data_IF_650472576043
#
_entry.id   IF_650472576043
#
_cell.length_a   1.000
_cell.length_b   1.000
_cell.length_c   1.000
_cell.angle_alpha   90.00
_cell.angle_beta   90.00
_cell.angle_gamma   90.00
#
_symmetry.space_group_name_H-M   'P 1'
#
loop_
_entity.id
_entity.type
_entity.pdbx_description
1 polymer ?
#
# COMPACT_ATOMS: atom_id res chain seq x y z
N UNK A 1 39.29 38.20 25.88
CA UNK A 1 39.67 38.44 24.50
C UNK A 1 38.62 37.96 23.40
N UNK A 2 37.97 39.07 23.03
CA UNK A 2 36.54 38.98 22.13
C UNK A 2 36.65 39.08 20.57
N UNK A 3 36.61 38.03 20.23
CA UNK A 3 36.66 38.68 18.25
C UNK A 3 35.04 37.62 18.01
N UNK A 4 34.45 38.87 17.56
CA UNK A 4 33.70 38.60 16.67
C UNK A 4 33.50 38.73 15.33
N UNK A 5 32.60 37.84 14.56
CA UNK A 5 32.59 38.13 12.94
C UNK A 5 31.01 37.88 12.62
N UNK A 6 30.74 39.30 11.81
CA UNK A 6 29.49 39.57 11.16
C UNK A 6 28.70 39.03 10.36
N UNK A 7 27.34 38.90 10.22
CA UNK A 7 26.22 38.27 9.44
C UNK A 7 26.38 39.18 8.10
N UNK A 8 26.53 38.48 7.13
CA UNK A 8 26.33 39.28 5.77
C UNK A 8 25.04 38.65 5.19
N UNK A 9 23.78 39.35 5.46
CA UNK A 9 22.59 38.98 4.34
C UNK A 9 22.28 39.21 3.10
N UNK A 10 21.82 37.99 2.11
CA UNK A 10 22.12 38.89 1.49
C UNK A 10 20.47 38.35 0.47
N UNK A 11 19.80 39.46 0.32
CA UNK A 11 18.51 39.01 -0.52
C UNK A 11 18.47 39.24 -1.90
N UNK A 12 17.85 38.38 -2.53
CA UNK A 12 17.22 37.70 -3.55
C UNK A 12 16.46 38.23 -4.23
N UNK A 13 16.26 39.20 -5.44
CA UNK A 13 14.78 39.88 -5.62
C UNK A 13 13.95 38.71 -6.69
N UNK A 14 12.65 38.77 -6.53
CA UNK A 14 11.71 38.28 -7.20
C UNK A 14 11.76 38.86 -8.44
N UNK A 15 11.46 38.15 -9.51
CA UNK A 15 10.79 38.88 -11.00
C UNK A 15 9.89 37.84 -11.40
N UNK A 16 8.80 38.48 -11.00
CA UNK A 16 7.44 38.22 -12.20
C UNK A 16 7.47 38.52 -13.47
N UNK A 17 7.21 37.29 -14.38
CA UNK A 17 7.01 37.89 -15.57
C UNK A 17 6.03 37.28 -16.18
N UNK A 18 4.76 38.46 -16.31
CA UNK A 18 3.72 38.37 -16.66
C UNK A 18 3.69 37.72 -18.49
N UNK A 19 3.04 37.20 -19.03
CA UNK A 19 2.78 37.46 -20.20
C UNK A 19 1.56 35.91 -20.80
N UNK A 20 0.16 36.24 -21.18
CA UNK A 20 0.15 36.90 -22.51
C UNK A 20 -0.62 35.85 -22.97
N UNK A 21 -2.28 36.27 -23.05
CA UNK A 21 -3.18 35.36 -23.55
C UNK A 21 -3.26 35.60 -24.98
N UNK A 22 -3.24 34.03 -25.54
CA UNK A 22 -3.49 34.14 -27.48
C UNK A 22 -4.97 32.94 -27.73
N UNK A 23 -5.73 33.73 -28.18
CA UNK A 23 -7.02 33.48 -28.59
C UNK A 23 -6.79 32.85 -29.91
N UNK A 24 -7.25 31.84 -30.33
CA UNK A 24 -7.73 30.72 -31.59
C UNK A 24 -9.06 31.00 -32.17
N UNK A 25 -9.02 31.61 -33.49
CA UNK A 25 -10.89 31.80 -33.63
C UNK A 25 -11.28 30.70 -34.57
N UNK A 26 -11.81 30.15 -33.87
CA UNK A 26 -13.41 29.16 -34.88
C UNK A 26 -13.49 29.51 -36.78
N UNK A 27 -13.42 28.67 -37.50
CA UNK A 27 -14.23 28.92 -38.79
C UNK A 27 -15.12 27.76 -39.18
N UNK A 28 -16.07 28.62 -39.54
CA UNK A 28 -17.47 27.11 -40.38
C UNK A 28 -17.48 27.35 -41.25
N UNK A 29 -18.39 26.50 -41.59
CA UNK A 29 -19.26 26.12 -42.88
C UNK A 29 -18.78 25.35 -44.36
N UNK A 30 -19.87 24.23 -43.97
CA UNK A 30 -20.29 24.55 -45.57
C UNK A 30 -20.17 23.28 -46.15
N UNK A 31 -21.50 23.02 -46.36
CA UNK A 31 -22.00 21.79 -47.96
C UNK A 31 -22.67 20.91 -47.34
N UNK A 32 -24.20 20.36 -47.49
CA UNK A 32 -24.55 19.46 -48.02
C UNK A 32 -24.83 19.50 -49.43
N UNK A 33 -25.21 18.22 -50.23
CA UNK A 33 -26.18 17.98 -50.97
C UNK A 33 -27.25 16.80 -51.27
N UNK A 34 -27.97 16.86 -51.31
CA UNK A 34 -28.98 16.08 -51.35
C UNK A 34 -29.29 15.29 -52.99
N UNK A 35 -29.38 13.79 -52.97
CA UNK A 35 -30.12 13.29 -54.16
C UNK A 35 -31.05 11.91 -54.07
N UNK A 36 -32.39 12.17 -54.26
CA UNK A 36 -33.53 11.10 -54.32
C UNK A 36 -33.25 10.25 -55.21
N UNK A 37 -34.56 9.06 -55.49
CA UNK A 37 -34.40 8.38 -56.02
C UNK A 37 -34.24 6.56 -55.51
N UNK A 38 -35.10 5.75 -55.54
CA UNK A 38 -36.79 5.43 -55.64
C UNK A 38 -36.37 4.05 -55.50
N UNK A 39 -37.20 3.70 -54.74
CA UNK A 39 -38.05 2.41 -54.84
C UNK A 39 -37.34 0.73 -55.18
N UNK A 40 -37.16 -0.19 -54.83
CA UNK A 40 -38.26 -1.42 -55.35
C UNK A 40 -38.70 -1.79 -53.85
N UNK A 41 -39.78 -2.71 -53.58
CA UNK A 41 -39.82 -3.74 -52.25
C UNK A 41 -39.42 -4.78 -53.26
N UNK A 42 -39.31 -5.17 -52.16
CA UNK A 42 -39.52 -7.28 -52.05
C UNK A 42 -39.76 -7.45 -50.05
N UNK A 43 -40.29 -8.09 -50.03
CA UNK A 43 -41.00 -9.25 -49.10
C UNK A 43 -39.91 -9.45 -48.47
N UNK A 44 -41.01 -9.32 -46.69
CA UNK A 44 -40.39 -9.13 -45.66
C UNK A 44 -40.62 -10.75 -45.04
N UNK A 45 -40.04 -11.51 -44.96
CA UNK A 45 -40.27 -12.72 -44.15
C UNK A 45 -39.79 -12.63 -43.12
N UNK A 46 -40.62 -13.04 -41.78
CA UNK A 46 -40.34 -12.95 -39.95
C UNK A 46 -39.05 -13.51 -39.92
N UNK A 47 -37.88 -12.97 -39.97
CA UNK A 47 -36.72 -13.44 -39.15
C UNK A 47 -37.15 -13.21 -37.36
N UNK A 48 -37.68 -14.61 -36.95
CA UNK A 48 -37.21 -15.11 -35.93
C UNK A 48 -35.75 -14.52 -34.93
N UNK A 49 -36.35 -13.46 -34.38
CA UNK A 49 -35.26 -12.96 -33.34
C UNK A 49 -35.14 -13.53 -32.28
N UNK A 50 -34.06 -13.87 -32.43
CA UNK A 50 -32.95 -14.72 -31.22
C UNK A 50 -32.64 -14.59 -29.98
N UNK A 51 -33.37 -15.39 -29.05
CA UNK A 51 -33.84 -14.45 -27.50
C UNK A 51 -32.54 -14.89 -26.74
N UNK A 52 -32.35 -13.83 -26.59
CA UNK A 52 -30.82 -13.48 -25.87
C UNK A 52 -30.13 -14.67 -24.71
N UNK A 53 -29.97 -15.42 -25.28
CA UNK A 53 -29.55 -16.60 -24.28
C UNK A 53 -28.41 -16.14 -22.36
N UNK A 54 -29.12 -16.01 -21.97
CA UNK A 54 -29.01 -15.66 -20.66
C UNK A 54 -27.39 -16.55 -20.11
N UNK A 55 -26.35 -15.86 -20.53
CA UNK A 55 -24.71 -16.32 -20.10
C UNK A 55 -25.21 -16.48 -18.45
N UNK A 56 -25.21 -17.57 -17.70
CA UNK A 56 -25.16 -17.51 -16.51
C UNK A 56 -23.56 -16.63 -15.57
N UNK A 57 -23.79 -15.78 -15.46
CA UNK A 57 -22.93 -15.12 -14.41
C UNK A 57 -22.80 -15.81 -13.50
N UNK A 58 -21.25 -16.59 -13.85
CA UNK A 58 -20.59 -17.14 -12.35
C UNK A 58 -20.57 -16.31 -10.96
N UNK A 59 -21.01 -17.00 -10.61
CA UNK A 59 -21.60 -16.80 -8.91
C UNK A 59 -20.14 -17.13 -8.13
N UNK A 60 -19.67 -15.82 -7.88
CA UNK A 60 -18.46 -15.41 -7.40
C UNK A 60 -18.28 -16.76 -6.17
N UNK A 61 -17.61 -17.54 -5.85
CA UNK A 61 -17.55 -18.31 -4.65
C UNK A 61 -17.33 -16.99 -3.79
N UNK A 62 -18.01 -17.46 -2.47
CA UNK A 62 -18.07 -16.23 -1.90
C UNK A 62 -16.29 -16.63 -0.88
N UNK A 63 -16.11 -15.53 -0.51
CA UNK A 63 -15.49 -15.25 0.37
C UNK A 63 -15.09 -15.75 0.96
N UNK A 64 -14.20 -16.93 1.60
CA UNK A 64 -14.36 -17.39 3.51
C UNK A 64 -13.19 -16.70 3.89
N UNK A 65 -13.90 -15.80 5.21
CA UNK A 65 -13.31 -15.52 5.98
C UNK A 65 -12.46 -16.56 7.26
N UNK A 66 -13.08 -17.69 7.20
CA UNK A 66 -12.47 -18.87 8.08
C UNK A 66 -11.17 -19.78 7.16
N UNK A 67 -10.91 -19.48 6.20
CA UNK A 67 -9.88 -20.30 5.18
C UNK A 67 -8.76 -20.06 6.18
N UNK A 68 -8.13 -19.18 7.16
CA UNK A 68 -7.17 -19.19 7.78
C UNK A 68 -7.63 -18.38 8.97
N UNK A 69 -6.38 -18.81 10.05
CA UNK A 69 -6.58 -18.40 11.30
C UNK A 69 -6.26 -17.10 11.63
N UNK A 70 -6.63 -16.13 12.30
CA UNK A 70 -6.23 -14.85 12.35
C UNK A 70 -5.63 -14.79 14.14
N UNK A 71 -5.47 -16.09 14.60
CA UNK A 71 -4.74 -16.20 15.86
C UNK A 71 -3.57 -16.56 15.32
N UNK A 72 -3.40 -18.05 14.77
CA UNK A 72 -1.97 -18.63 14.24
C UNK A 72 -0.88 -17.63 14.13
N UNK A 73 0.14 -17.30 14.88
CA UNK A 73 1.07 -16.96 14.13
C UNK A 73 1.98 -17.07 12.87
N UNK A 74 1.75 -18.46 12.47
CA UNK A 74 1.95 -19.03 11.01
C UNK A 74 1.62 -18.89 9.73
N UNK A 75 -0.01 -18.32 10.47
CA UNK A 75 -1.13 -18.34 8.99
C UNK A 75 -0.37 -16.89 8.61
N UNK A 76 -1.12 -16.31 7.80
CA UNK A 76 -0.45 -15.42 6.78
C UNK A 76 -1.74 -14.23 6.88
N UNK A 77 -2.26 -14.47 7.82
CA UNK A 77 -3.70 -13.94 8.36
C UNK A 77 -3.86 -13.18 9.94
N UNK A 78 -2.61 -13.96 10.48
CA UNK A 78 -2.43 -13.47 12.08
C UNK A 78 -2.63 -12.03 12.27
N UNK A 79 -3.47 -11.90 12.96
CA UNK A 79 -3.26 -10.22 13.48
C UNK A 79 -2.92 -9.94 14.96
N UNK A 80 -1.48 -9.54 14.89
CA UNK A 80 -0.99 -8.89 15.90
C UNK A 80 -0.66 -7.36 15.53
N UNK A 81 -0.70 -7.26 17.28
CA UNK A 81 -1.28 -5.44 17.37
C UNK A 81 -0.72 -5.35 18.91
N UNK A 82 -0.95 -4.16 19.33
CA UNK A 82 -0.88 -3.70 20.51
C UNK A 82 -2.04 -4.53 21.90
N UNK A 83 -2.99 -4.69 21.68
CA UNK A 83 -3.17 -5.94 22.54
C UNK A 83 -3.52 -7.37 22.37
N UNK A 84 -2.78 -7.82 21.46
CA UNK A 84 -2.64 -9.03 20.43
C UNK A 84 -1.56 -9.05 20.52
N UNK A 85 -0.70 -9.87 21.25
CA UNK A 85 0.87 -10.47 21.10
C UNK A 85 1.09 -11.77 20.59
N UNK A 86 1.70 -12.05 19.44
CA UNK A 86 2.45 -12.95 19.11
C UNK A 86 2.47 -14.56 20.24
N UNK A 87 1.73 -15.55 19.81
CA UNK A 87 1.73 -16.33 20.87
C UNK A 87 2.82 -17.70 19.90
N UNK A 88 3.69 -18.32 20.62
CA UNK A 88 4.26 -17.77 21.71
C UNK A 88 5.03 -16.40 21.09
N UNK A 89 5.39 -15.60 22.66
CA UNK A 89 5.82 -14.26 22.16
C UNK A 89 7.47 -14.00 21.45
N UNK A 90 8.15 -15.01 21.20
CA UNK A 90 9.00 -15.56 20.83
C UNK A 90 9.00 -15.96 19.68
N UNK A 91 7.83 -15.90 19.06
CA UNK A 91 7.76 -16.83 17.79
C UNK A 91 8.32 -16.43 16.62
N UNK A 92 8.95 -17.44 15.83
CA UNK A 92 9.70 -17.19 14.49
C UNK A 92 9.58 -17.96 13.18
N UNK A 93 9.13 -17.37 11.93
CA UNK A 93 8.39 -17.96 10.88
C UNK A 93 9.86 -19.42 10.41
N UNK A 94 9.35 -20.24 9.97
CA UNK A 94 9.80 -22.02 10.12
C UNK A 94 10.68 -21.61 8.87
N UNK A 95 10.62 -20.44 7.49
CA UNK A 95 11.74 -20.42 7.05
C UNK A 95 11.44 -19.38 6.32
N UNK A 96 12.35 -18.32 6.31
CA UNK A 96 13.14 -16.94 5.48
C UNK A 96 14.20 -16.77 4.87
N UNK A 97 13.49 -16.54 3.45
CA UNK A 97 14.21 -16.01 1.94
C UNK A 97 14.63 -14.73 1.91
N UNK A 98 15.62 -14.44 1.23
CA UNK A 98 16.66 -13.17 0.48
C UNK A 98 15.45 -13.04 -0.75
N UNK A 99 14.78 -12.19 -1.20
CA UNK A 99 14.27 -12.06 -2.51
C UNK A 99 15.14 -11.09 -3.24
N UNK A 100 15.29 -11.65 -4.53
CA UNK A 100 16.28 -10.87 -5.34
C UNK A 100 15.54 -9.58 -6.05
N UNK A 101 16.35 -8.17 -4.79
CA UNK A 101 15.10 -7.24 -4.89
C UNK A 101 16.34 -6.28 -4.83
N UNK A 102 16.46 -4.63 -4.84
CA UNK A 102 17.12 -4.13 -4.00
C UNK A 102 16.76 -3.89 -2.56
N UNK A 103 17.54 -3.66 -1.78
CA UNK A 103 17.34 -3.25 -0.24
C UNK A 103 18.16 -2.18 0.20
N UNK A 104 17.73 -1.51 1.01
CA UNK A 104 18.38 -0.41 1.89
C UNK A 104 19.03 -1.26 3.21
N UNK A 105 18.49 -2.39 3.78
CA UNK A 105 18.47 -2.91 4.90
C UNK A 105 18.27 -4.29 4.17
N UNK A 106 19.25 -5.79 4.42
CA UNK A 106 19.17 -6.44 3.69
C UNK A 106 18.82 -7.74 4.55
N UNK A 107 17.61 -7.69 4.49
CA UNK A 107 16.64 -8.80 5.63
C UNK A 107 15.56 -9.64 5.09
N UNK A 108 15.76 -10.78 5.41
CA UNK A 108 15.03 -11.56 4.87
C UNK A 108 13.45 -11.52 5.21
N UNK A 109 12.73 -12.36 4.52
CA UNK A 109 11.17 -12.43 4.69
C UNK A 109 10.47 -13.81 4.50
N UNK A 110 9.28 -14.38 4.51
CA UNK A 110 8.63 -15.80 4.15
C UNK A 110 8.88 -15.55 2.29
N UNK A 111 9.03 -17.16 2.21
CA UNK A 111 8.69 -17.24 1.16
C UNK A 111 7.83 -16.54 0.05
N UNK A 112 6.72 -16.69 0.03
CA UNK A 112 5.70 -15.94 -0.06
C UNK A 112 5.40 -14.59 -0.39
N UNK A 113 5.92 -14.04 0.84
CA UNK A 113 6.08 -12.50 0.94
C UNK A 113 6.91 -12.24 -0.49
N UNK A 114 8.45 -12.60 -0.11
CA UNK A 114 9.31 -12.78 -1.28
C UNK A 114 8.61 -12.47 -2.95
N UNK A 115 7.90 -13.55 -3.15
CA UNK A 115 7.75 -14.33 -4.89
C UNK A 115 6.56 -13.15 -4.58
N UNK A 116 6.00 -12.54 -3.97
CA UNK A 116 4.46 -11.45 -4.21
C UNK A 116 5.15 -9.63 -4.08
N UNK A 117 6.37 -10.02 -3.21
CA UNK A 117 7.10 -8.38 -3.10
C UNK A 117 8.27 -8.29 -4.80
N UNK A 118 8.59 -9.45 -5.26
CA UNK A 118 9.39 -9.13 -6.43
C UNK A 118 8.17 -9.15 -7.37
N UNK A 119 6.93 -9.82 -8.00
CA UNK A 119 5.87 -9.60 -8.39
C UNK A 119 5.85 -8.21 -8.42
N UNK A 120 5.18 -7.49 -7.07
CA UNK A 120 5.10 -6.11 -6.59
C UNK A 120 5.80 -5.00 -7.40
N UNK A 121 7.29 -5.06 -7.74
CA UNK A 121 8.11 -4.30 -7.42
C UNK A 121 8.86 -4.25 -9.36
N UNK A 122 8.30 -5.36 -9.61
CA UNK A 122 8.28 -5.44 -11.34
C UNK A 122 7.32 -4.98 -11.83
N UNK A 123 6.16 -5.11 -11.25
CA UNK A 123 4.74 -4.37 -11.80
C UNK A 123 5.02 -2.52 -11.70
N UNK A 124 5.40 -2.24 -10.89
CA UNK A 124 5.60 -0.67 -10.69
C UNK A 124 6.74 -0.34 -11.63
N UNK A 125 7.77 -0.95 -11.97
CA UNK A 125 8.55 -0.83 -12.85
C UNK A 125 7.97 -1.04 -14.15
N UNK A 126 7.24 -1.62 -14.85
CA UNK A 126 6.38 -1.76 -15.81
C UNK A 126 5.63 -1.09 -16.48
N UNK A 127 4.88 -0.81 -14.94
CA UNK A 127 3.69 0.05 -15.11
C UNK A 127 3.86 1.80 -15.11
N UNK A 128 4.69 2.02 -14.60
CA UNK A 128 5.13 3.15 -14.10
C UNK A 128 6.63 3.67 -13.64
N UNK A 129 7.38 3.13 -14.56
CA UNK A 129 8.55 3.27 -14.29
C UNK A 129 9.13 3.47 -12.99
N UNK A 130 8.93 2.63 -12.21
CA UNK A 130 9.07 3.16 -10.97
C UNK A 130 10.02 2.25 -10.36
N UNK A 131 11.29 2.23 -9.48
CA UNK A 131 12.09 1.33 -8.98
C UNK A 131 11.65 1.74 -7.22
N UNK A 132 11.91 0.75 -6.26
CA UNK A 132 11.62 0.50 -5.51
C UNK A 132 12.90 -0.64 -4.34
N UNK A 133 13.09 -0.24 -2.92
CA UNK A 133 13.79 -1.10 -2.24
C UNK A 133 13.26 -1.48 -0.94
N UNK A 134 13.46 -2.49 -0.35
CA UNK A 134 13.21 -3.01 0.84
C UNK A 134 14.01 -2.21 1.78
N UNK A 135 13.25 -1.35 2.93
CA UNK A 135 14.15 -0.18 4.10
C UNK A 135 13.72 -1.25 4.82
N UNK A 136 12.95 -2.38 5.43
CA UNK A 136 12.82 -3.16 6.70
C UNK A 136 12.15 -4.32 6.44
N UNK A 137 12.22 -5.54 6.80
CA UNK A 137 11.39 -7.08 6.75
C UNK A 137 11.18 -7.09 7.75
N UNK A 138 11.78 -8.67 7.97
CA UNK A 138 11.75 -9.70 9.24
C UNK A 138 12.62 -8.98 10.22
N UNK A 139 12.05 -8.94 11.57
CA UNK A 139 12.53 -8.57 12.95
C UNK A 139 12.58 -9.40 13.94
N UNK A 140 13.53 -10.21 14.21
CA UNK A 140 13.42 -11.13 15.73
C UNK A 140 12.93 -10.15 16.92
N UNK A 141 12.08 -11.51 17.90
CA UNK A 141 11.83 -10.93 19.21
C UNK A 141 12.90 -9.70 19.64
N UNK A 142 14.36 -10.66 19.69
CA UNK A 142 15.44 -9.80 20.44
C UNK A 142 15.86 -8.67 19.54
N UNK A 143 15.40 -8.59 18.24
CA UNK A 143 16.14 -7.08 17.26
C UNK A 143 14.86 -6.62 17.41
N UNK A 144 14.00 -6.49 17.79
CA UNK A 144 12.65 -5.70 18.08
C UNK A 144 12.72 -5.49 19.27
N UNK A 145 13.34 -6.19 20.69
CA UNK A 145 13.52 -5.41 21.62
C UNK A 145 14.54 -4.52 21.69
N UNK A 146 15.49 -4.50 20.80
CA UNK A 146 16.50 -3.35 20.99
C UNK A 146 16.23 -2.49 20.03
N UNK A 147 15.30 -2.54 18.82
CA UNK A 147 14.65 -1.14 18.23
C UNK A 147 13.87 -0.18 19.46
N UNK A 148 12.61 -1.01 20.26
CA UNK A 148 12.10 -0.82 21.20
C UNK A 148 12.87 0.27 22.04
N UNK A 149 13.61 -0.78 22.79
CA UNK A 149 14.45 0.02 23.74
C UNK A 149 15.47 1.24 23.28
N UNK A 150 15.91 1.33 22.48
CA UNK A 150 16.97 2.54 21.66
C UNK A 150 15.64 3.77 21.55
N UNK A 151 14.09 3.34 20.91
CA UNK A 151 13.37 4.40 20.51
C UNK A 151 13.01 5.16 22.08
N UNK A 152 12.69 4.48 23.01
CA UNK A 152 12.19 4.55 24.40
C UNK A 152 13.68 5.29 24.97
N UNK A 153 14.59 5.25 24.77
CA UNK A 153 15.58 5.81 25.19
C UNK A 153 15.93 7.13 24.82
N UNK A 154 15.57 7.43 23.10
CA UNK A 154 15.91 8.32 22.60
C UNK A 154 14.61 9.69 22.83
N UNK A 155 13.47 8.85 23.08
CA UNK A 155 11.98 9.78 22.38
C UNK A 155 10.64 9.66 23.51
N UNK A 156 11.35 8.43 24.42
CA UNK A 156 10.38 8.39 25.63
C UNK A 156 9.14 7.20 25.58
N UNK A 157 8.84 6.32 26.40
CA UNK A 157 8.03 5.54 26.39
C UNK A 157 6.66 5.66 25.74
N UNK A 158 5.61 6.63 26.14
CA UNK A 158 4.86 7.13 25.90
C UNK A 158 4.87 7.58 23.96
N UNK A 159 6.04 8.20 23.68
CA UNK A 159 6.58 8.27 21.91
C UNK A 159 6.39 6.94 21.45
N UNK A 160 7.58 5.72 21.84
CA UNK A 160 7.72 4.75 21.28
C UNK A 160 6.57 4.04 20.78
N UNK A 161 5.78 4.08 22.14
CA UNK A 161 4.48 3.06 21.92
C UNK A 161 3.21 4.05 20.56
N UNK A 162 3.65 4.91 20.26
CA UNK A 162 3.04 5.33 18.99
C UNK A 162 3.50 4.56 17.88
N UNK A 163 4.67 4.58 17.51
CA UNK A 163 5.73 4.18 16.35
C UNK A 163 6.15 2.97 16.13
N UNK A 164 6.67 2.29 17.82
CA UNK A 164 7.28 1.48 17.56
C UNK A 164 6.78 0.32 18.21
N UNK A 165 5.96 -0.87 17.92
CA UNK A 165 5.95 -2.00 18.26
C UNK A 165 6.40 -2.54 19.72
N UNK A 166 6.26 -3.09 20.79
CA UNK A 166 6.77 -3.82 21.50
C UNK A 166 7.07 -5.05 21.30
N UNK A 167 8.29 -5.69 21.81
CA UNK A 167 8.77 -7.34 21.74
C UNK A 167 7.22 -8.04 21.53
N UNK A 168 7.56 -9.07 20.58
CA UNK A 168 6.02 -9.44 20.57
C UNK A 168 4.86 -8.93 19.94
N UNK A 169 5.23 -7.71 19.65
CA UNK A 169 3.71 -6.84 19.21
C UNK A 169 4.10 -6.56 17.62
N UNK A 170 5.20 -7.19 16.96
CA UNK A 170 5.40 -6.45 15.70
C UNK A 170 5.15 -7.43 14.55
N UNK A 171 4.38 -7.01 13.10
CA UNK A 171 4.25 -7.85 12.25
C UNK A 171 5.54 -7.90 11.39
N UNK A 172 6.82 -7.13 11.78
CA UNK A 172 7.84 -7.58 11.54
C UNK A 172 8.73 -8.94 12.04
N UNK A 173 8.02 -9.10 13.21
CA UNK A 173 8.03 -11.14 13.71
C UNK A 173 7.56 -11.91 13.09
N UNK A 174 6.43 -11.92 12.29
CA UNK A 174 6.14 -12.80 11.92
C UNK A 174 6.35 -12.61 10.50
N UNK A 175 7.43 -11.96 9.67
CA UNK A 175 7.82 -12.43 8.24
C UNK A 175 7.24 -11.72 6.99
N UNK A 176 5.93 -11.31 7.89
CA UNK A 176 4.86 -10.95 6.75
C UNK A 176 4.52 -9.32 6.18
N UNK A 177 5.58 -8.92 7.08
CA UNK A 177 5.34 -7.40 6.65
C UNK A 177 6.84 -6.47 6.12
N UNK A 178 6.95 -5.81 5.41
CA UNK A 178 8.01 -5.19 4.67
C UNK A 178 7.62 -3.43 4.65
N UNK A 179 8.76 -2.89 4.99
CA UNK A 179 8.87 -1.40 5.00
C UNK A 179 9.40 -1.09 3.44
N UNK A 180 8.77 -0.47 2.57
CA UNK A 180 9.66 0.04 1.23
C UNK A 180 10.01 1.98 1.19
N UNK A 181 11.19 1.57 0.61
CA UNK A 181 11.28 3.17 -0.11
C UNK A 181 11.37 2.95 -1.23
N UNK A 182 10.95 4.49 -2.21
CA UNK A 182 11.43 4.53 -3.19
C UNK A 182 13.22 4.86 -3.80
N UNK A 183 13.37 4.68 -4.94
CA UNK A 183 14.39 4.45 -5.24
C UNK A 183 14.79 5.78 -6.79
N UNK A 184 15.24 6.88 -6.39
CA UNK A 184 16.22 7.23 -5.20
C UNK A 184 15.45 7.24 -4.04
N UNK A 185 16.14 7.39 -2.94
CA UNK A 185 16.02 7.28 -1.72
C UNK A 185 15.35 8.54 -1.46
N UNK A 186 13.85 8.55 -0.81
CA UNK A 186 13.14 9.76 -0.52
C UNK A 186 11.91 9.41 0.39
N UNK A 187 11.79 10.27 1.53
CA UNK A 187 10.67 10.50 2.36
C UNK A 187 11.13 8.80 3.34
N UNK A 188 12.19 8.37 3.27
CA UNK A 188 12.00 6.81 3.75
C UNK A 188 11.78 6.78 5.35
N UNK A 189 10.96 5.92 5.69
CA UNK A 189 10.21 5.91 6.81
C UNK A 189 9.79 6.86 7.34
N UNK A 190 8.93 7.75 6.64
CA UNK A 190 8.30 9.75 6.90
C UNK A 190 7.02 9.65 6.31
N UNK A 191 5.94 10.18 7.00
CA UNK A 191 4.98 10.46 6.15
C UNK A 191 4.98 10.97 4.43
N UNK A 192 5.86 11.71 4.64
CA UNK A 192 6.12 12.48 3.22
C UNK A 192 6.12 11.16 1.92
N UNK A 193 6.31 10.02 2.31
CA UNK A 193 6.56 8.81 1.35
C UNK A 193 5.14 8.90 0.75
N UNK A 194 3.95 9.15 1.28
CA UNK A 194 2.91 9.00 1.02
C UNK A 194 2.83 9.94 -0.70
N UNK A 195 3.44 10.89 -0.44
CA UNK A 195 3.43 11.98 -1.67
C UNK A 195 4.17 12.01 -2.73
N UNK A 196 5.09 10.89 -2.90
CA UNK A 196 6.30 10.19 -3.63
C UNK A 196 4.92 9.32 -5.02
N UNK A 197 5.69 8.94 -5.88
CA UNK A 197 4.52 7.99 -6.96
C UNK A 197 4.64 6.64 -6.69
N UNK A 198 6.22 6.63 -5.86
CA UNK A 198 6.59 4.91 -5.31
C UNK A 198 5.33 4.84 -4.46
N UNK A 199 4.87 5.99 -3.44
CA UNK A 199 4.08 5.53 -2.26
C UNK A 199 2.66 5.66 -2.69
N UNK A 200 2.06 6.99 -3.64
CA UNK A 200 0.86 6.34 -4.71
C UNK A 200 0.83 5.03 -4.75
N UNK A 201 1.67 4.68 -5.87
CA UNK A 201 1.76 3.74 -7.07
C UNK A 201 1.42 2.42 -5.92
N UNK A 202 2.28 2.46 -4.80
CA UNK A 202 1.94 1.24 -3.83
C UNK A 202 0.70 1.13 -2.87
N UNK A 203 0.08 2.49 -2.52
CA UNK A 203 -1.21 2.56 -1.69
C UNK A 203 -2.61 1.86 -2.50
N UNK A 204 -2.33 2.38 -4.58
CA UNK A 204 -3.41 2.04 -5.11
C UNK A 204 -3.24 0.46 -5.68
N UNK A 205 -2.09 0.10 -5.95
CA UNK A 205 -2.22 -1.05 -6.57
C UNK A 205 -1.34 -2.26 -5.45
N UNK A 206 -0.76 -2.24 -4.43
CA UNK A 206 -0.09 -3.63 -3.43
C UNK A 206 -0.92 -4.15 -3.16
N UNK A 207 -2.60 -4.44 -2.96
CA UNK A 207 -3.84 -5.21 -2.65
C UNK A 207 -3.67 -6.39 -4.29
N UNK A 208 -3.26 -6.05 -4.97
CA UNK A 208 -3.27 -6.97 -6.39
C UNK A 208 -1.88 -7.66 -6.10
N UNK A 209 -1.34 -7.88 -4.94
CA UNK A 209 -0.15 -8.50 -4.77
C UNK A 209 -0.01 -9.01 -3.61
N UNK A 210 -1.62 -8.97 -2.98
CA UNK A 210 -1.60 -9.43 -1.63
C UNK A 210 -1.11 -8.57 -0.40
N UNK A 211 -0.82 -7.41 -0.72
CA UNK A 211 -0.38 -6.51 0.56
C UNK A 211 -1.41 -5.45 0.91
N UNK A 212 -1.34 -4.93 2.24
CA UNK A 212 -2.18 -3.90 2.45
C UNK A 212 -1.37 -2.98 3.19
N UNK A 213 -1.77 -1.81 2.96
CA UNK A 213 -1.16 -0.41 3.91
C UNK A 213 -1.62 -0.86 5.13
N UNK A 214 -0.98 -0.70 5.69
CA UNK A 214 -1.17 -1.71 7.18
C UNK A 214 -1.54 -0.31 8.53
N UNK A 215 -1.16 0.74 8.05
CA UNK A 215 -1.80 1.69 9.09
C UNK A 215 -1.69 2.97 8.67
N UNK A 216 -2.90 3.21 7.69
CA UNK A 216 -3.72 4.13 7.68
C UNK A 216 -4.30 5.21 8.17
N UNK A 217 -3.69 6.89 7.87
CA UNK A 217 -3.86 7.91 8.68
C UNK A 217 -5.20 8.41 9.27
N UNK A 218 -6.24 7.64 8.87
CA UNK A 218 -7.52 7.82 9.17
C UNK A 218 -7.85 6.43 10.48
N UNK A 219 -7.41 5.80 10.58
CA UNK A 219 -6.95 4.56 11.54
C UNK A 219 -6.21 3.86 12.37
N UNK A 220 -5.51 5.45 12.76
CA UNK A 220 -4.79 5.32 14.12
C UNK A 220 -5.57 4.91 15.65
N UNK A 221 -7.02 5.25 15.21
CA UNK A 221 -7.69 4.71 16.45
C UNK A 221 -8.32 3.43 17.10
N UNK A 222 -8.12 2.33 15.41
CA UNK A 222 -8.31 1.01 15.14
C UNK A 222 -6.98 0.47 15.89
N UNK A 223 -5.91 0.67 14.65
CA UNK A 223 -4.52 -0.08 14.39
C UNK A 223 -3.37 0.45 16.04
N UNK A 224 -3.66 1.54 16.94
CA UNK A 224 -3.06 1.66 17.63
C UNK A 224 -1.52 2.53 17.06
N UNK A 225 -1.32 2.31 15.67
CA UNK A 225 0.04 2.97 15.06
C UNK A 225 -0.19 4.07 14.36
N UNK A 226 0.86 5.25 14.15
CA UNK A 226 1.02 6.64 13.46
C UNK A 226 0.49 5.95 12.14
N UNK A 227 0.56 7.26 11.13
CA UNK A 227 0.42 6.82 9.53
C UNK A 227 1.79 6.28 9.07
N UNK A 228 1.97 5.03 8.70
CA UNK A 228 3.13 4.35 8.02
C UNK A 228 2.47 4.11 6.29
N UNK A 229 3.02 4.89 5.32
CA UNK A 229 3.10 4.86 4.06
C UNK A 229 3.53 3.88 3.49
N UNK A 230 5.29 3.40 4.55
CA UNK A 230 5.73 2.82 3.86
C UNK A 230 5.52 1.29 4.14
N UNK A 231 4.95 1.37 5.28
CA UNK A 231 4.37 -0.10 5.99
C UNK A 231 3.43 -1.22 5.29
N UNK A 232 3.79 -2.00 4.77
CA UNK A 232 2.94 -3.20 3.96
C UNK A 232 3.05 -4.65 4.21
N UNK A 233 1.71 -4.70 4.33
CA UNK A 233 1.41 -6.19 5.37
C UNK A 233 1.07 -7.00 4.62
N UNK A 234 1.69 -8.25 4.09
CA UNK A 234 0.98 -9.40 3.61
C UNK A 234 0.00 -10.24 4.18
N UNK A 235 -1.29 -10.51 3.25
CA UNK A 235 -2.43 -10.93 3.34
C UNK A 235 -2.93 -12.19 2.90
N UNK A 236 -2.13 -12.57 1.31
CA UNK A 236 -2.47 -13.12 0.39
C UNK A 236 -3.42 -12.15 -0.53
N UNK A 237 -3.23 -12.76 -1.60
CA UNK A 237 -4.04 -11.97 -2.99
C UNK A 237 -5.81 -12.02 -2.88
N UNK A 238 -6.27 -13.39 -1.87
CA UNK A 238 -7.30 -13.42 -1.62
C UNK A 238 -7.96 -12.56 -0.87
N UNK A 239 -7.44 -12.61 0.22
CA UNK A 239 -7.60 -11.37 1.82
C UNK A 239 -7.90 -10.23 1.00
N UNK A 240 -6.77 -9.15 0.44
CA UNK A 240 -6.59 -8.41 0.31
C UNK A 240 -7.31 -7.60 -0.57
N UNK A 241 -7.65 -8.64 -1.72
CA UNK A 241 -8.53 -8.37 -2.97
C UNK A 241 -10.12 -8.32 -2.13
N UNK A 242 -10.31 -9.23 -1.55
CA UNK A 242 -11.85 -9.17 -0.62
C UNK A 242 -11.84 -7.84 0.08
N UNK A 243 -10.75 -7.37 1.02
CA UNK A 243 -10.40 -6.08 1.55
C UNK A 243 -11.06 -4.61 0.66
N UNK A 244 -10.17 -4.82 -0.28
CA UNK A 244 -9.86 -3.69 -1.60
C UNK A 244 -11.70 -3.66 -1.98
N UNK A 245 -12.25 -4.83 -2.34
CA UNK A 245 -13.44 -4.67 -2.61
C UNK A 245 -14.54 -4.56 -1.92
N UNK A 246 -14.29 -4.72 -0.45
CA UNK A 246 -15.65 -4.12 0.44
C UNK A 246 -15.29 -2.62 1.31
N UNK A 247 -13.60 -1.99 0.64
CA UNK A 247 -13.07 -0.58 1.41
C UNK A 247 -13.02 -1.07 2.79
N UNK A 248 -12.97 -1.98 3.29
CA UNK A 248 -12.68 -2.47 4.76
C UNK A 248 -10.70 -2.28 4.54
N UNK A 249 -9.87 -1.29 4.88
CA UNK A 249 -8.70 -1.10 4.81
C UNK A 249 -8.18 -1.27 6.48
N UNK A 250 -7.96 -1.68 7.34
CA UNK A 250 -7.99 -2.64 8.74
C UNK A 250 -8.35 -4.21 8.83
N UNK A 251 -6.99 -4.65 9.53
CA UNK A 251 -7.16 -6.47 10.35
C UNK A 251 -8.48 -6.42 10.88
N UNK A 252 -8.17 -5.17 12.32
CA UNK A 252 -9.02 -5.47 13.15
C UNK A 252 -10.38 -5.36 12.72
N UNK A 253 -10.91 -4.30 11.82
CA UNK A 253 -12.00 -4.39 11.66
C UNK A 253 -12.76 -5.38 10.84
N UNK A 254 -11.94 -5.88 9.75
CA UNK A 254 -12.07 -7.03 8.97
C UNK A 254 -12.45 -8.57 9.79
N UNK A 255 -11.55 -8.32 11.03
CA UNK A 255 -12.02 -10.12 11.23
C UNK A 255 -12.74 -9.79 12.84
N UNK A 256 -13.21 -8.41 13.17
CA UNK A 256 -14.14 -8.03 14.47
C UNK A 256 -13.01 -8.27 15.55
N UNK A 257 -11.48 -8.21 15.52
CA UNK A 257 -10.71 -8.06 16.36
C UNK A 257 -10.05 -7.17 17.23
N UNK A 258 -10.00 -7.16 18.44
CA UNK A 258 -9.52 -5.71 19.34
C UNK A 258 -8.29 -5.11 18.69
N UNK A 259 -8.33 -4.05 18.44
CA UNK A 259 -7.39 -3.13 18.28
C UNK A 259 -7.21 -1.58 19.17
N UNK A 260 -7.02 -0.66 19.04
CA UNK A 260 -6.78 0.33 19.75
C UNK A 260 -5.10 0.74 20.10
N UNK A 261 -5.30 2.13 21.00
CA UNK A 261 -3.96 2.55 21.03
C UNK A 261 -3.19 1.96 22.47
N UNK A 262 -4.04 1.34 22.98
CA UNK A 262 -3.20 0.31 24.37
C UNK A 262 -2.52 -0.67 24.30
N UNK A 263 -1.67 -0.72 25.43
CA UNK A 263 -0.69 -2.79 25.34
C UNK A 263 -1.76 -2.68 26.78
N UNK A 264 -2.05 -4.03 26.77
CA UNK A 264 -2.64 -5.11 27.40
C UNK A 264 -2.39 -5.80 28.27
#
# INVERSE_FOLDING_TARGET
MTLGAAVAGGALAVLLALGGCAAVPSSQAGGRPTRDRSHTDQDAHPHARPTPSTIPTPTAAGFDSAARSFDDPASSWVVVNKPRALQPPAFAPAQLVYPDVTYVNRQPMRPEVADALVAMFQAGKQEAGLDFSVQSAYRSFDSQTRVYDDDVARNGQAYADTDTARPGHSEHQTGLAVDISAVPARCSLSACFADTAQGQWLAANSWRFGFLLRYPADKVPVTGFTFEPWHFRFVGVPLATQMHATGVTTLEEFFHCPGGPDYH
#
